data_IF_539433580568
#
_entry.id   IF_539433580568
#
_cell.length_a   1.000
_cell.length_b   1.000
_cell.length_c   1.000
_cell.angle_alpha   90.00
_cell.angle_beta   90.00
_cell.angle_gamma   90.00
#
_symmetry.space_group_name_H-M   'P 1'
#
loop_
_entity.id
_entity.type
_entity.pdbx_description
1 polymer ?
#
# COMPACT_ATOMS: atom_id res chain seq x y z
N UNK A 1 -11.80 -16.27 -10.48
CA UNK A 1 -10.30 -15.45 -10.86
C UNK A 1 -9.91 -14.89 -9.11
N UNK A 2 -9.13 -15.05 -9.04
CA UNK A 2 -8.34 -14.87 -7.87
C UNK A 2 -7.45 -13.90 -7.94
N UNK A 3 -7.83 -12.47 -7.35
CA UNK A 3 -7.60 -11.34 -6.53
C UNK A 3 -6.47 -11.15 -5.99
N UNK A 4 -5.12 -10.58 -5.52
CA UNK A 4 -4.67 -10.76 -4.82
C UNK A 4 -4.01 -9.08 -4.62
N UNK A 5 -4.34 -8.49 -3.41
CA UNK A 5 -3.36 -7.30 -3.20
C UNK A 5 -2.23 -7.29 -2.65
N UNK A 6 -1.99 -5.75 -2.56
CA UNK A 6 -0.06 -6.21 -2.38
C UNK A 6 0.06 -4.99 -1.82
N UNK A 7 0.29 -4.85 -0.63
CA UNK A 7 0.60 -3.81 0.11
C UNK A 7 1.99 -3.24 0.51
N UNK A 8 1.80 -1.59 0.95
CA UNK A 8 2.96 -1.22 1.51
C UNK A 8 2.60 0.11 2.29
N UNK A 9 3.25 0.29 3.49
CA UNK A 9 3.51 1.50 3.95
C UNK A 9 4.26 3.06 3.85
N UNK A 10 3.39 4.17 4.51
CA UNK A 10 4.37 5.29 4.36
C UNK A 10 3.65 6.29 5.85
N UNK A 11 4.92 6.50 6.36
CA UNK A 11 4.54 7.64 7.35
C UNK A 11 5.48 8.89 7.07
N UNK A 12 3.51 9.83 7.54
CA UNK A 12 4.20 11.23 7.15
C UNK A 12 4.50 11.90 8.39
N UNK A 13 5.20 12.48 9.09
CA UNK A 13 5.14 13.11 10.08
C UNK A 13 5.66 14.30 10.70
N UNK A 14 6.29 15.23 9.09
CA UNK A 14 6.46 16.64 8.97
C UNK A 14 6.44 17.21 7.60
N UNK A 15 5.76 17.73 7.48
CA UNK A 15 5.74 18.87 6.12
C UNK A 15 4.42 18.88 6.08
N UNK A 16 3.22 17.68 6.71
CA UNK A 16 2.01 18.22 6.64
C UNK A 16 1.40 18.78 7.97
N UNK A 17 -0.44 18.88 7.80
CA UNK A 17 -0.73 19.72 8.96
C UNK A 17 -0.89 19.16 10.13
N UNK A 18 -1.28 17.65 10.22
CA UNK A 18 -0.71 16.43 10.82
C UNK A 18 -0.05 15.09 10.29
N UNK A 19 0.54 14.61 11.67
CA UNK A 19 0.89 12.82 11.61
C UNK A 19 0.20 12.26 10.85
N UNK A 20 0.97 11.12 9.64
CA UNK A 20 -0.51 10.13 8.92
C UNK A 20 0.49 9.30 9.24
N UNK A 21 -0.48 8.18 9.12
CA UNK A 21 0.15 6.39 8.89
C UNK A 21 -0.83 6.36 7.20
N UNK A 22 -0.03 5.81 6.42
CA UNK A 22 -0.69 5.53 5.09
C UNK A 22 -0.68 4.19 4.99
N UNK A 23 -1.46 3.21 4.92
CA UNK A 23 -1.29 1.93 4.46
C UNK A 23 -2.08 1.87 2.98
N UNK A 24 -1.29 1.55 2.30
CA UNK A 24 -2.05 1.43 0.51
C UNK A 24 -1.85 0.29 -0.12
N UNK A 25 -2.34 -0.20 -0.43
CA UNK A 25 -2.70 -1.80 -1.43
C UNK A 25 -3.19 -1.32 -3.39
N UNK A 26 -2.28 -2.81 -3.72
CA UNK A 26 -2.68 -2.84 -5.15
C UNK A 26 -3.05 -3.97 -5.77
N UNK A 27 -4.38 -3.75 -6.17
CA UNK A 27 -5.16 -5.00 -6.47
C UNK A 27 -4.88 -5.38 -7.86
N UNK A 28 -3.71 -6.53 -7.79
CA UNK A 28 -3.46 -7.25 -8.85
C UNK A 28 -4.73 -8.55 -9.67
N UNK A 29 -4.79 -7.50 -10.67
CA UNK A 29 -5.51 -8.79 -11.52
C UNK A 29 -4.88 -9.99 -12.40
N UNK A 30 -4.93 -11.15 -12.30
CA UNK A 30 -4.10 -12.28 -13.20
C UNK A 30 -4.70 -12.19 -14.70
N UNK A 31 -5.54 -11.47 -15.56
CA UNK A 31 -6.12 -11.15 -16.41
C UNK A 31 -5.41 -9.93 -17.33
N UNK A 32 -5.07 -8.86 -16.47
CA UNK A 32 -4.54 -7.14 -17.16
C UNK A 32 -3.13 -7.67 -16.99
N UNK A 33 -2.39 -6.66 -18.09
CA UNK A 33 -0.74 -6.50 -18.04
C UNK A 33 -0.93 -6.28 -16.36
N UNK A 34 0.38 -6.58 -15.79
CA UNK A 34 0.90 -6.45 -14.74
C UNK A 34 1.39 -5.06 -14.84
N UNK A 35 1.04 -4.12 -14.09
CA UNK A 35 1.46 -2.43 -13.50
C UNK A 35 2.93 -2.30 -13.20
N UNK A 36 3.37 -3.67 -12.23
CA UNK A 36 4.67 -3.49 -11.70
C UNK A 36 5.83 -3.90 -12.96
N UNK A 37 5.58 -4.43 -13.96
CA UNK A 37 5.76 -5.14 -14.80
C UNK A 37 6.24 -3.66 -15.68
N UNK A 38 5.46 -2.88 -15.96
CA UNK A 38 5.96 -1.01 -16.50
C UNK A 38 6.22 -0.51 -15.43
N UNK A 39 6.86 -0.55 -14.40
CA UNK A 39 7.11 0.75 -13.34
C UNK A 39 8.98 0.13 -13.25
N UNK A 40 9.12 -1.36 -13.55
CA UNK A 40 10.37 -2.01 -13.63
C UNK A 40 11.59 -1.13 -14.50
N UNK A 41 11.07 -0.09 -15.38
CA UNK A 41 11.66 0.84 -16.00
C UNK A 41 12.64 2.05 -15.25
N UNK A 42 12.05 1.47 -14.27
CA UNK A 42 11.80 3.14 -13.70
C UNK A 42 13.06 2.77 -12.44
N UNK A 43 13.30 1.68 -12.27
CA UNK A 43 14.26 0.72 -11.52
C UNK A 43 16.19 1.46 -11.71
N UNK A 44 16.25 2.06 -10.71
CA UNK A 44 17.68 2.81 -11.11
C UNK A 44 19.09 1.60 -10.71
N UNK A 45 18.88 0.88 -9.30
CA UNK A 45 19.83 0.56 -8.90
C UNK A 45 18.89 -0.99 -8.63
N UNK A 46 19.46 -2.35 -8.37
CA UNK A 46 19.21 -3.66 -8.11
C UNK A 46 18.28 -3.57 -6.79
N UNK A 47 17.37 -3.84 -7.08
CA UNK A 47 16.75 -4.95 -5.82
C UNK A 47 15.21 -4.28 -5.89
N UNK A 48 14.89 -3.02 -5.64
CA UNK A 48 13.69 -2.14 -5.32
C UNK A 48 13.46 -0.73 -5.86
N UNK A 49 12.10 -0.59 -6.23
CA UNK A 49 11.83 0.85 -6.93
C UNK A 49 11.33 1.78 -5.52
N UNK A 50 11.43 2.50 -5.49
CA UNK A 50 10.95 3.59 -3.66
C UNK A 50 11.00 4.87 -4.39
N UNK A 51 9.43 4.97 -3.74
CA UNK A 51 9.07 6.41 -4.34
C UNK A 51 10.11 7.51 -3.67
N UNK A 52 10.90 7.33 -2.29
CA UNK A 52 11.41 8.31 -1.67
C UNK A 52 13.24 8.72 -2.89
N UNK A 53 12.93 7.71 -3.62
CA UNK A 53 14.85 7.40 -4.50
C UNK A 53 14.54 8.53 -5.53
N UNK A 54 13.39 8.65 -5.96
CA UNK A 54 12.95 9.31 -7.42
C UNK A 54 12.93 10.98 -7.37
N UNK A 55 13.53 11.42 -8.58
CA UNK A 55 13.64 13.01 -9.05
C UNK A 55 12.33 13.27 -9.26
N UNK A 56 11.60 14.52 -9.09
CA UNK A 56 10.28 14.98 -9.38
C UNK A 56 9.85 14.53 -10.38
N UNK A 57 10.73 14.32 -11.82
CA UNK A 57 10.07 14.31 -12.48
C UNK A 57 9.83 12.82 -13.04
N UNK A 58 11.10 11.83 -12.52
CA UNK A 58 10.42 10.68 -12.04
C UNK A 58 8.96 9.94 -11.66
N UNK A 59 8.74 10.78 -10.24
CA UNK A 59 7.78 10.91 -9.64
C UNK A 59 6.67 10.98 -11.19
N UNK A 60 6.43 11.97 -11.54
CA UNK A 60 5.23 12.39 -12.30
C UNK A 60 5.34 11.14 -13.49
N UNK A 61 6.79 10.68 -13.92
CA UNK A 61 6.71 9.75 -15.26
C UNK A 61 6.04 8.97 -14.48
N UNK A 62 6.10 8.00 -13.19
CA UNK A 62 5.68 7.01 -12.36
C UNK A 62 4.26 7.11 -12.31
N UNK A 63 3.72 8.16 -11.80
CA UNK A 63 2.01 8.36 -11.66
C UNK A 63 1.49 8.36 -12.98
N UNK A 64 2.42 8.83 -13.98
CA UNK A 64 1.64 8.88 -15.53
C UNK A 64 1.55 7.57 -16.13
N UNK A 65 2.66 6.43 -15.73
CA UNK A 65 2.14 4.91 -16.02
C UNK A 65 1.24 4.31 -15.27
N UNK A 66 0.78 4.61 -14.00
CA UNK A 66 0.06 4.34 -12.87
C UNK A 66 -1.43 4.36 -13.90
N UNK A 67 -1.47 5.90 -13.96
CA UNK A 67 -2.48 6.11 -14.40
C UNK A 67 -3.16 5.62 -15.90
N UNK A 68 -2.22 5.38 -16.48
CA UNK A 68 -2.54 4.68 -17.72
C UNK A 68 -3.63 2.85 -18.26
N UNK A 69 -3.21 2.19 -16.51
CA UNK A 69 -3.63 1.01 -16.37
C UNK A 69 -4.92 1.66 -15.58
N UNK A 70 -5.76 0.09 -15.79
CA UNK A 70 -6.84 0.08 -14.98
C UNK A 70 -6.56 -0.88 -14.31
N UNK A 71 -6.29 -0.20 -13.13
CA UNK A 71 -6.10 -0.81 -11.84
C UNK A 71 -6.68 -0.24 -10.76
N UNK A 72 -7.11 -0.99 -9.58
CA UNK A 72 -7.37 -0.65 -8.57
C UNK A 72 -6.33 -0.68 -7.32
N UNK A 73 -6.78 0.59 -5.82
CA UNK A 73 -5.60 1.42 -5.71
C UNK A 73 -6.76 1.22 -4.15
N UNK A 74 -6.43 1.31 -3.02
CA UNK A 74 -6.96 1.17 -1.70
C UNK A 74 -5.79 1.89 -0.85
N UNK A 75 -6.22 3.07 0.20
CA UNK A 75 -5.56 3.26 1.04
C UNK A 75 -6.76 3.75 2.13
N UNK A 76 -5.89 3.08 3.12
CA UNK A 76 -6.17 3.93 4.75
C UNK A 76 -5.57 4.75 5.30
N UNK A 77 -6.07 5.80 5.38
CA UNK A 77 -5.49 7.02 6.25
C UNK A 77 -5.47 6.90 7.43
N UNK A 78 -4.60 6.87 8.78
CA UNK A 78 -4.43 7.17 9.85
C UNK A 78 -4.36 8.61 10.58
N UNK A 79 -5.01 9.50 10.78
CA UNK A 79 -4.36 11.08 11.07
C UNK A 79 -5.64 11.52 12.06
N UNK A 80 -5.35 12.18 13.12
CA UNK A 80 -3.54 12.46 13.26
C UNK A 80 -2.71 11.37 14.11
N UNK A 81 -1.79 10.92 13.97
CA UNK A 81 -0.98 10.09 14.27
C UNK A 81 -0.13 10.30 15.94
N UNK A 82 -0.22 9.81 16.87
CA UNK A 82 0.33 9.82 17.60
C UNK A 82 1.49 9.20 17.86
N UNK A 83 2.19 10.27 18.39
CA UNK A 83 3.80 10.16 18.26
C UNK A 83 4.33 8.74 18.92
N UNK A 84 4.30 8.87 20.23
CA UNK A 84 4.91 7.92 21.39
C UNK A 84 4.43 6.57 20.69
N UNK A 85 4.22 5.81 20.35
CA UNK A 85 4.14 4.13 20.39
C UNK A 85 2.95 4.05 19.21
N UNK A 86 2.11 5.10 18.66
CA UNK A 86 1.16 5.37 18.19
C UNK A 86 0.87 4.18 16.59
N UNK A 87 2.09 4.70 15.96
CA UNK A 87 2.60 3.66 14.73
C UNK A 87 2.29 2.44 14.58
N UNK A 88 1.97 1.80 15.32
CA UNK A 88 2.32 0.48 15.47
C UNK A 88 0.68 -0.16 15.79
N UNK A 89 -0.02 1.03 16.33
CA UNK A 89 -1.58 0.61 16.97
C UNK A 89 -2.00 1.59 15.70
N UNK A 90 -1.59 2.77 14.80
CA UNK A 90 -2.21 2.87 13.64
C UNK A 90 -2.07 1.70 12.23
N UNK A 91 -1.28 1.19 12.20
CA UNK A 91 -0.98 -0.12 11.43
C UNK A 91 -2.00 -1.21 11.15
N UNK A 92 -2.15 -1.52 12.85
CA UNK A 92 -3.18 -2.47 12.97
C UNK A 92 -4.75 -1.77 12.86
N UNK A 93 -5.13 -0.48 13.53
CA UNK A 93 -6.45 -0.20 12.52
C UNK A 93 -6.40 0.07 11.62
N UNK A 94 -5.48 0.51 10.54
CA UNK A 94 -5.30 0.87 9.46
C UNK A 94 -5.14 -0.57 8.38
N UNK A 95 -4.79 -2.08 9.09
CA UNK A 95 -5.01 -3.16 8.49
C UNK A 95 -6.29 -3.79 8.17
N UNK A 96 -6.79 -3.75 9.90
CA UNK A 96 -7.65 -4.27 10.23
C UNK A 96 -8.90 -3.64 8.73
N UNK A 97 -9.12 -2.25 8.87
CA UNK A 97 -9.93 -1.74 7.85
C UNK A 97 -9.26 -2.20 6.70
N UNK A 98 -8.72 -2.40 6.05
CA UNK A 98 -7.89 -2.30 5.20
C UNK A 98 -8.43 -4.02 4.20
N UNK A 99 -8.17 -4.78 5.43
CA UNK A 99 -8.66 -5.94 5.30
C UNK A 99 -10.26 -6.50 5.09
N UNK A 100 -10.67 -5.96 5.77
CA UNK A 100 -11.78 -5.72 5.78
C UNK A 100 -12.83 -5.51 4.23
N UNK A 101 -12.07 -4.21 3.96
CA UNK A 101 -13.26 -3.48 2.48
C UNK A 101 -12.33 -4.79 1.54
N UNK A 102 -11.38 -4.87 1.98
CA UNK A 102 -10.61 -5.81 0.78
C UNK A 102 -11.49 -7.86 0.43
N UNK A 103 -11.80 -7.88 1.57
CA UNK A 103 -13.33 -9.16 1.44
C UNK A 103 -14.61 -8.69 0.99
N UNK A 104 -14.85 -7.44 1.72
CA UNK A 104 -16.11 -6.85 1.32
C UNK A 104 -16.67 -6.06 0.14
N UNK A 105 -15.68 -5.68 -0.44
CA UNK A 105 -16.13 -4.65 -1.46
C UNK A 105 -15.35 -5.32 -2.38
N UNK A 106 -14.04 -5.71 -2.80
CA UNK A 106 -13.58 -5.97 -3.59
C UNK A 106 -13.13 -7.56 -3.87
N UNK A 107 -13.73 -8.74 -2.75
CA UNK A 107 -13.66 -10.14 -2.74
C UNK A 107 -12.53 -10.34 -3.22
N UNK A 108 -11.46 -9.90 -2.68
CA UNK A 108 -10.34 -9.94 -2.18
C UNK A 108 -9.96 -10.63 -0.99
N UNK A 109 -9.17 -11.98 -1.09
CA UNK A 109 -9.34 -13.00 -0.21
C UNK A 109 -7.71 -13.13 0.36
N UNK A 110 -6.54 -12.75 -0.39
CA UNK A 110 -5.14 -12.82 -0.44
C UNK A 110 -4.52 -11.18 -0.08
N UNK A 111 -4.07 -10.91 0.66
CA UNK A 111 -3.18 -9.80 1.34
C UNK A 111 -1.74 -10.11 0.84
N UNK A 112 -0.47 -9.64 0.14
CA UNK A 112 0.53 -9.36 0.80
C UNK A 112 1.22 -8.35 1.39
N UNK A 113 1.41 -8.24 1.84
CA UNK A 113 2.48 -6.72 2.84
C UNK A 113 3.75 -7.41 2.97
N UNK A 114 4.62 -6.25 2.78
CA UNK A 114 6.18 -5.90 2.25
C UNK A 114 6.34 -6.05 4.17
N UNK A 115 7.64 -7.55 4.19
CA UNK A 115 8.20 -8.05 5.44
C UNK A 115 8.49 -7.08 5.91
N UNK A 116 8.49 -7.03 7.19
CA UNK A 116 9.33 -6.11 8.22
C UNK A 116 10.21 -7.06 9.34
N UNK A 117 10.38 -6.46 10.27
CA UNK A 117 11.27 -7.25 11.39
C UNK A 117 10.18 -8.24 12.06
N UNK A 118 10.37 -9.53 11.86
CA UNK A 118 9.45 -11.28 12.55
C UNK A 118 8.47 -10.57 13.35
N UNK A 119 8.46 -9.89 14.82
CA UNK A 119 8.22 -9.54 15.56
C UNK A 119 6.70 -8.64 15.71
N UNK A 120 7.43 -7.46 13.96
CA UNK A 120 6.43 -6.92 13.75
C UNK A 120 5.26 -7.57 12.98
N UNK A 121 5.50 -8.01 12.09
CA UNK A 121 4.94 -9.17 11.13
C UNK A 121 3.91 -9.83 11.74
N UNK A 122 4.62 -10.55 12.89
CA UNK A 122 3.52 -11.34 13.79
C UNK A 122 2.43 -10.50 14.73
N UNK A 123 2.59 -9.10 14.76
CA UNK A 123 1.28 -8.47 15.20
C UNK A 123 0.57 -7.86 14.12
N UNK A 124 0.86 -8.15 12.83
CA UNK A 124 -0.06 -8.17 11.62
C UNK A 124 -0.89 -9.54 11.36
N UNK A 125 -0.34 -10.79 11.64
CA UNK A 125 -1.24 -12.20 11.41
C UNK A 125 -1.68 -12.19 12.92
N UNK A 126 -1.60 -11.46 13.60
CA UNK A 126 -2.25 -11.28 15.02
C UNK A 126 -3.47 -10.31 15.02
N UNK A 127 -3.65 -9.31 14.05
CA UNK A 127 -4.35 -8.13 13.48
C UNK A 127 -5.87 -9.31 13.18
N UNK A 128 -5.38 -10.15 12.01
CA UNK A 128 -5.97 -10.78 11.16
C UNK A 128 -6.62 -11.44 11.85
N UNK A 129 -6.20 -12.73 12.77
CA UNK A 129 -6.54 -13.76 13.45
C UNK A 129 -7.50 -13.30 14.39
N UNK A 130 -7.21 -12.03 15.03
CA UNK A 130 -8.53 -11.28 15.82
C UNK A 130 -10.03 -10.91 14.76
N UNK A 131 -9.82 -10.43 13.60
CA UNK A 131 -10.60 -9.92 12.98
C UNK A 131 -11.43 -10.97 11.96
N UNK A 132 -11.12 -12.50 11.91
CA UNK A 132 -11.28 -13.37 11.96
C UNK A 132 -12.15 -14.61 13.13
N UNK A 133 -11.78 -14.49 13.70
CA UNK A 133 -12.08 -14.72 15.41
C UNK A 133 -13.10 -13.61 15.84
N UNK A 134 -13.18 -12.92 15.66
CA UNK A 134 -14.91 -11.44 15.78
C UNK A 134 -15.67 -11.95 14.42
N UNK A 135 -15.33 -12.68 13.94
CA UNK A 135 -16.31 -13.13 11.97
C UNK A 135 -16.42 -11.87 11.77
N UNK A 136 -15.53 -10.85 11.63
CA UNK A 136 -15.53 -9.42 10.47
C UNK A 136 -15.09 -10.41 9.22
N UNK A 137 -13.80 -11.00 9.29
CA UNK A 137 -13.21 -11.85 8.10
C UNK A 137 -13.55 -13.18 7.74
N UNK A 138 -13.66 -13.68 7.02
CA UNK A 138 -13.80 -15.12 6.81
C UNK A 138 -12.56 -15.67 7.16
N UNK A 139 -12.54 -17.26 7.39
CA UNK A 139 -11.68 -17.97 7.44
C UNK A 139 -10.63 -18.11 6.46
N UNK A 140 -11.24 -17.99 5.17
CA UNK A 140 -10.23 -17.91 4.14
C UNK A 140 -9.28 -16.81 3.49
N UNK A 141 -9.18 -15.59 4.33
CA UNK A 141 -8.25 -14.06 4.20
C UNK A 141 -7.10 -15.39 4.25
N UNK A 142 -6.47 -14.61 3.32
CA UNK A 142 -4.78 -14.85 3.99
C UNK A 142 -3.73 -13.64 3.95
N UNK A 143 -3.22 -13.50 4.89
CA UNK A 143 -2.01 -12.91 5.18
C UNK A 143 -0.62 -13.25 5.01
N UNK A 144 -0.10 -12.63 3.84
CA UNK A 144 1.51 -13.24 4.02
C UNK A 144 2.27 -12.21 4.35
N UNK A 145 3.74 -12.27 3.96
CA UNK A 145 4.76 -11.39 4.23
C UNK A 145 5.45 -11.74 2.85
N UNK A 146 6.08 -10.41 2.12
CA UNK A 146 7.66 -11.09 1.45
C UNK A 146 8.40 -9.73 1.29
N UNK A 147 9.53 -9.64 1.03
CA UNK A 147 10.29 -8.86 0.79
C UNK A 147 10.15 -8.03 -0.29
N UNK A 148 9.76 -6.88 -0.77
CA UNK A 148 9.69 -6.24 -2.05
C UNK A 148 10.85 -6.06 -3.18
N UNK A 149 12.08 -7.12 -2.63
CA UNK A 149 13.07 -7.31 -3.91
C UNK A 149 12.64 -8.85 -4.59
N UNK A 150 11.51 -9.79 -3.73
CA UNK A 150 11.27 -10.80 -4.19
C UNK A 150 9.99 -10.71 -4.78
N UNK A 151 8.94 -9.78 -4.61
CA UNK A 151 7.55 -9.61 -5.32
C UNK A 151 7.86 -8.21 -5.91
N UNK A 152 7.85 -7.51 -6.89
CA UNK A 152 7.86 -6.55 -7.35
C UNK A 152 6.28 -5.61 -7.62
N UNK A 153 5.33 -6.51 -7.16
CA UNK A 153 4.02 -5.92 -7.25
C UNK A 153 3.65 -4.86 -5.99
N UNK A 154 4.58 -5.59 -5.04
CA UNK A 154 4.52 -5.03 -3.48
C UNK A 154 5.55 -2.94 -3.85
N UNK A 155 6.06 -2.99 -5.40
CA UNK A 155 6.55 -1.24 -5.60
C UNK A 155 5.33 -0.80 -5.78
N UNK A 156 4.47 -1.25 -6.41
CA UNK A 156 3.22 -0.03 -6.59
C UNK A 156 2.51 0.55 -5.36
N UNK A 157 2.22 0.02 -4.74
CA UNK A 157 1.39 0.86 -3.72
C UNK A 157 2.32 1.37 -2.60
N UNK A 158 4.04 1.08 -2.52
CA UNK A 158 4.97 2.79 -2.21
C UNK A 158 4.97 3.54 -2.88
N UNK A 159 4.82 3.20 -5.04
CA UNK A 159 4.27 4.55 -5.12
C UNK A 159 3.12 5.22 -5.19
N UNK A 160 2.37 4.60 -4.83
CA UNK A 160 0.78 5.44 -4.67
C UNK A 160 0.85 5.38 -2.96
N UNK A 161 1.12 5.10 -2.16
CA UNK A 161 1.47 6.02 -0.80
C UNK A 161 2.51 6.85 -0.59
N UNK A 162 3.17 6.60 -1.65
CA UNK A 162 4.57 7.92 -1.64
C UNK A 162 4.11 9.10 -2.12
N UNK A 163 3.29 9.37 -3.54
CA UNK A 163 1.76 10.35 -3.98
C UNK A 163 1.01 11.07 -3.47
N UNK A 164 0.53 10.69 -2.55
CA UNK A 164 -0.22 10.86 -1.79
C UNK A 164 0.39 11.35 -0.77
N UNK A 165 1.38 10.97 -0.09
CA UNK A 165 2.28 11.64 1.24
C UNK A 165 2.84 12.76 1.10
N UNK A 166 3.00 13.27 -0.41
CA UNK A 166 3.69 14.63 -1.17
C UNK A 166 2.73 15.27 -1.36
N UNK A 167 1.96 14.93 -1.82
CA UNK A 167 0.37 15.76 -2.17
C UNK A 167 -0.05 16.15 -0.88
N UNK A 168 -0.06 15.43 0.50
CA UNK A 168 -0.26 16.19 1.32
C UNK A 168 0.54 17.00 2.10
N UNK A 169 1.50 16.93 1.72
CA UNK A 169 2.55 18.02 1.98
C UNK A 169 2.77 18.97 1.59
N UNK A 170 1.48 18.84 0.50
CA UNK A 170 1.78 20.36 -0.63
C UNK A 170 2.32 20.54 -1.71
N UNK A 171 2.85 19.20 -1.98
CA UNK A 171 3.75 18.58 -3.34
C UNK A 171 2.86 18.14 -3.93
N UNK A 172 2.62 18.62 -5.16
CA UNK A 172 1.72 17.37 -6.41
C UNK A 172 2.50 16.97 -7.14
N UNK A 173 3.32 15.84 -6.94
CA UNK A 173 4.09 15.13 -7.75
C UNK A 173 3.91 14.33 -8.67
N UNK A 174 2.29 14.32 -8.87
CA UNK A 174 1.63 13.68 -9.99
C UNK A 174 0.26 13.02 -8.97
N UNK A 175 0.09 13.20 -8.04
CA UNK A 175 -1.00 12.39 -7.51
C UNK A 175 -2.82 12.71 -8.02
N UNK A 176 -2.96 14.05 -8.58
CA UNK A 176 -3.90 14.16 -9.10
C UNK A 176 -3.82 13.51 -10.29
N UNK A 177 -3.02 12.34 -11.10
CA UNK A 177 -3.30 12.18 -12.13
C UNK A 177 -4.14 10.58 -11.99
N UNK A 178 -3.90 10.20 -10.54
CA UNK A 178 -4.02 8.78 -9.94
C UNK A 178 -5.37 9.06 -8.83
N UNK A 179 -5.68 10.13 -8.60
CA UNK A 179 -6.65 10.26 -7.34
C UNK A 179 -7.59 9.73 -7.50
N UNK A 180 -8.61 9.56 -8.70
CA UNK A 180 -9.72 8.96 -8.83
C UNK A 180 -9.75 7.70 -9.38
N UNK A 181 -8.53 7.08 -8.97
CA UNK A 181 -8.53 5.30 -9.08
C UNK A 181 -8.14 5.01 -7.73
N UNK A 182 -8.11 5.52 -6.52
CA UNK A 182 -7.38 5.06 -5.54
C UNK A 182 -8.79 5.92 -4.26
N UNK A 183 -9.45 4.97 -4.05
CA UNK A 183 -10.17 4.67 -3.06
C UNK A 183 -10.01 4.21 -1.43
#
# INVERSE_FOLDING_TARGET
MSRIAYGDESIRRTGVPEPMYLLGVYIADDEQPDLADALSVYVRHAGKLHWRDHLPQTKLAVCRTISGYDASHLVVVASPLILDGGEERARQQALFCLAVHLEDKFNVHALVLERRQRSQDNKDENTIDVARRSRVLTQEFRLTHKFGRDDKRLWVPDQVVGALGDYAAGQDTGWQMIADRVL
#
